data_IF_404643671271
#
_entry.id   IF_404643671271
#
_cell.length_a   1.000
_cell.length_b   1.000
_cell.length_c   1.000
_cell.angle_alpha   90.00
_cell.angle_beta   90.00
_cell.angle_gamma   90.00
#
_symmetry.space_group_name_H-M   'P 1'
#
loop_
_entity.id
_entity.type
_entity.pdbx_description
1 polymer ?
#
# COMPACT_ATOMS: atom_id res chain seq x y z
N UNK A 1 0.10 -13.14 5.35
CA UNK A 1 0.74 -13.80 6.10
C UNK A 1 -0.50 -14.97 6.58
N UNK A 2 -0.56 -15.82 6.62
CA UNK A 2 -1.06 -17.39 7.38
C UNK A 2 -0.42 -17.78 8.45
N UNK A 3 -1.03 -18.22 9.86
CA UNK A 3 -0.54 -18.03 10.70
C UNK A 3 -1.25 -19.88 11.09
N UNK A 4 -1.15 -20.63 11.53
CA UNK A 4 -1.43 -21.84 12.83
C UNK A 4 -2.20 -20.51 14.24
N UNK A 5 -2.79 -22.00 14.86
CA UNK A 5 -3.35 -21.70 16.05
C UNK A 5 -3.20 -22.72 16.64
N UNK A 6 -3.79 -22.76 17.92
CA UNK A 6 -3.83 -23.79 19.15
C UNK A 6 -5.67 -24.35 18.34
N UNK A 7 -5.71 -25.73 19.26
CA UNK A 7 -6.71 -26.70 18.48
C UNK A 7 -8.13 -25.68 19.10
N UNK A 8 -8.91 -25.74 17.85
CA UNK A 8 -9.83 -24.47 18.16
C UNK A 8 -10.63 -24.31 19.19
N UNK A 9 -11.07 -25.40 19.79
CA UNK A 9 -11.90 -25.49 21.32
C UNK A 9 -10.83 -25.21 22.41
N UNK A 10 -9.59 -25.30 22.12
CA UNK A 10 -9.13 -24.80 23.61
C UNK A 10 -8.54 -23.35 23.50
N UNK A 11 -9.04 -22.56 21.94
CA UNK A 11 -8.65 -21.30 22.49
C UNK A 11 -9.52 -20.14 23.68
N UNK A 12 -8.48 -19.46 24.12
CA UNK A 12 -8.92 -18.71 24.96
C UNK A 12 -9.32 -19.15 27.20
N UNK A 13 -8.91 -20.91 26.35
CA UNK A 13 -8.73 -21.59 27.67
C UNK A 13 -7.93 -21.23 28.80
N UNK A 14 -7.21 -20.48 28.68
CA UNK A 14 -5.66 -20.22 29.62
C UNK A 14 -5.36 -21.77 30.52
N UNK A 15 -5.02 -22.65 29.88
CA UNK A 15 -4.67 -23.62 30.27
C UNK A 15 -3.01 -23.69 30.11
N UNK A 16 -2.20 -23.24 29.82
CA UNK A 16 -0.99 -23.06 29.36
C UNK A 16 -0.62 -24.31 28.51
N UNK A 17 -1.19 -24.45 27.20
CA UNK A 17 -1.12 -25.38 26.59
C UNK A 17 0.12 -24.82 25.26
N UNK A 18 0.73 -25.56 24.44
CA UNK A 18 2.22 -25.21 24.17
C UNK A 18 1.61 -24.69 23.08
N UNK A 19 2.03 -23.17 22.79
CA UNK A 19 1.81 -22.12 21.04
C UNK A 19 0.59 -21.47 22.01
N UNK A 20 -0.62 -21.55 23.53
CA UNK A 20 -1.27 -20.99 23.64
C UNK A 20 -1.01 -19.11 23.94
N UNK A 21 -1.19 -18.52 23.10
CA UNK A 21 -1.30 -16.57 23.40
C UNK A 21 -2.67 -16.16 23.24
N UNK A 22 -2.94 -15.78 24.52
CA UNK A 22 -4.28 -15.11 24.75
C UNK A 22 -5.15 -14.41 23.74
N UNK A 23 -4.67 -13.56 23.09
CA UNK A 23 -5.08 -13.35 22.21
C UNK A 23 -3.72 -13.10 20.80
N UNK A 24 -3.94 -14.21 19.65
CA UNK A 24 -2.90 -14.33 18.60
C UNK A 24 -3.34 -12.85 17.68
N UNK A 25 -4.65 -12.98 17.22
CA UNK A 25 -4.70 -11.96 16.48
C UNK A 25 -4.60 -10.40 16.79
N UNK A 26 -4.98 -10.37 18.17
CA UNK A 26 -4.88 -8.99 19.01
C UNK A 26 -3.40 -8.21 18.92
N UNK A 27 -2.15 -9.82 19.15
CA UNK A 27 -1.22 -9.21 18.76
C UNK A 27 -0.59 -8.70 17.74
N UNK A 28 -0.99 -9.21 16.55
CA UNK A 28 -1.02 -8.62 14.94
C UNK A 28 -1.52 -7.69 14.81
N UNK A 29 -2.79 -7.54 15.23
CA UNK A 29 -3.54 -6.60 14.91
C UNK A 29 -2.72 -4.59 14.83
N UNK A 30 -1.95 -4.34 15.24
CA UNK A 30 -1.61 -3.31 15.16
C UNK A 30 -0.75 -3.35 13.62
N UNK A 31 0.03 -4.38 13.69
CA UNK A 31 0.80 -4.17 12.47
C UNK A 31 0.28 -4.73 11.13
N UNK A 32 -0.83 -4.83 10.93
CA UNK A 32 -1.95 -5.62 9.62
C UNK A 32 -3.06 -4.63 9.59
N UNK A 33 -3.57 -4.70 8.65
CA UNK A 33 -4.47 -3.81 7.82
C UNK A 33 -5.92 -4.47 8.18
N UNK A 34 -5.86 -5.71 8.00
CA UNK A 34 -7.21 -7.06 8.63
C UNK A 34 -6.52 -8.19 9.00
N UNK A 35 -7.14 -8.39 9.76
CA UNK A 35 -6.67 -10.36 10.48
C UNK A 35 -7.89 -11.00 10.62
N UNK A 36 -7.98 -11.87 10.31
CA UNK A 36 -8.88 -12.85 10.57
C UNK A 36 -8.87 -14.46 10.89
N UNK A 37 -9.83 -14.87 11.91
CA UNK A 37 -9.64 -15.98 11.92
C UNK A 37 -10.43 -17.06 12.21
N UNK A 38 -10.51 -18.00 10.97
CA UNK A 38 -10.94 -18.77 10.22
C UNK A 38 -11.16 -20.09 11.21
N UNK A 39 -12.27 -20.63 12.10
CA UNK A 39 -12.64 -21.59 12.68
C UNK A 39 -13.40 -22.90 11.68
N UNK A 40 -14.17 -22.18 10.47
CA UNK A 40 -14.43 -23.60 9.58
C UNK A 40 -14.05 -23.57 8.82
N UNK A 41 -13.50 -24.54 7.85
CA UNK A 41 -12.75 -24.95 6.61
C UNK A 41 -13.88 -23.85 5.53
N UNK A 42 -14.91 -23.57 5.20
CA UNK A 42 -16.20 -22.89 4.91
C UNK A 42 -15.73 -21.66 4.48
N UNK A 43 -15.34 -21.12 5.55
CA UNK A 43 -15.11 -19.93 5.35
C UNK A 43 -13.62 -19.38 4.97
N UNK A 44 -12.80 -20.44 4.32
CA UNK A 44 -11.35 -20.38 4.24
C UNK A 44 -10.95 -19.12 2.68
N UNK A 45 -12.03 -20.25 1.98
CA UNK A 45 -12.53 -19.27 0.33
C UNK A 45 -12.49 -17.63 0.48
N UNK A 46 -13.57 -17.25 1.43
CA UNK A 46 -13.80 -15.81 1.80
C UNK A 46 -13.30 -15.43 2.38
N UNK A 47 -11.98 -15.73 3.40
CA UNK A 47 -10.98 -14.68 4.10
C UNK A 47 -9.75 -15.17 2.94
N UNK A 48 -9.84 -15.95 2.25
CA UNK A 48 -8.48 -15.49 1.18
C UNK A 48 -9.03 -14.67 0.52
N UNK A 49 -10.13 -14.47 -0.17
CA UNK A 49 -10.53 -13.50 -1.13
C UNK A 49 -10.43 -11.89 -0.83
N UNK A 50 -11.11 -12.03 0.63
CA UNK A 50 -11.05 -10.91 1.43
C UNK A 50 -9.36 -10.41 1.76
N UNK A 51 -8.67 -11.09 2.28
CA UNK A 51 -7.32 -10.44 2.01
C UNK A 51 -6.89 -9.65 1.25
N UNK A 52 -6.99 -10.59 -0.07
CA UNK A 52 -6.48 -10.64 -1.52
C UNK A 52 -7.10 -8.95 -1.71
N UNK A 53 -8.28 -8.93 -1.40
CA UNK A 53 -8.94 -7.33 -1.78
C UNK A 53 -8.74 -6.62 -0.64
N UNK A 54 -8.32 -6.80 0.69
CA UNK A 54 -7.36 -5.90 1.53
C UNK A 54 -6.25 -5.35 0.94
N UNK A 55 -5.30 -6.23 0.21
CA UNK A 55 -4.28 -6.15 -0.48
C UNK A 55 -4.05 -4.96 -1.63
N UNK A 56 -5.00 -5.69 -2.34
CA UNK A 56 -5.18 -5.21 -3.75
C UNK A 56 -5.80 -3.19 -3.33
N UNK A 57 -6.66 -2.96 -2.59
CA UNK A 57 -7.08 -2.05 -2.30
C UNK A 57 -6.79 -1.14 -1.48
N UNK A 58 -6.90 0.21 -1.93
CA UNK A 58 -6.24 1.50 -0.94
C UNK A 58 -4.57 1.79 -0.53
N UNK A 59 -4.33 1.49 0.52
CA UNK A 59 -3.41 1.56 0.81
C UNK A 59 -2.51 0.11 1.54
N UNK A 60 -1.45 -0.35 0.48
CA UNK A 60 -0.96 -1.84 0.65
C UNK A 60 -0.61 -1.90 2.50
N UNK A 61 -1.13 -2.60 3.07
CA UNK A 61 -0.73 -3.45 4.34
C UNK A 61 -0.42 -4.64 4.07
N UNK A 62 0.10 -5.02 5.42
CA UNK A 62 0.21 -6.86 5.35
C UNK A 62 -1.20 -7.38 6.23
N UNK A 63 -1.52 -8.09 5.97
CA UNK A 63 -2.86 -8.77 6.50
C UNK A 63 -2.51 -10.10 6.79
N UNK A 64 -3.37 -10.97 7.76
CA UNK A 64 -3.54 -12.26 8.37
C UNK A 64 -4.63 -13.13 7.94
N UNK A 65 -4.48 -14.23 8.23
CA UNK A 65 -5.96 -15.34 8.34
C UNK A 65 -4.81 -16.48 9.16
N UNK A 66 -5.95 -16.73 10.22
CA UNK A 66 -4.82 -17.14 11.92
C UNK A 66 -6.02 -18.69 11.37
N UNK A 67 -6.02 -19.97 11.11
CA UNK A 67 -6.55 -21.02 10.79
C UNK A 67 -5.80 -22.00 12.22
N UNK A 68 -6.80 -22.84 12.76
CA UNK A 68 -6.84 -23.65 14.10
C UNK A 68 -6.34 -25.19 13.12
N UNK A 69 -5.71 -25.87 13.54
CA UNK A 69 -5.20 -27.18 12.76
C UNK A 69 -6.04 -28.01 12.45
N UNK A 70 -7.16 -28.12 13.26
CA UNK A 70 -8.38 -29.28 13.09
C UNK A 70 -8.99 -28.33 11.67
N UNK A 71 -9.03 -27.30 12.11
CA UNK A 71 -9.99 -26.79 10.41
C UNK A 71 -9.09 -26.37 9.41
N UNK A 72 -7.67 -27.06 9.13
CA UNK A 72 -7.11 -26.97 8.28
C UNK A 72 -6.90 -28.60 7.63
N UNK A 73 -7.23 -29.48 8.97
CA UNK A 73 -7.29 -31.21 8.14
C UNK A 73 -8.97 -31.34 8.18
N UNK A 74 -9.49 -30.62 8.39
CA UNK A 74 -10.91 -31.08 8.01
C UNK A 74 -11.17 -31.13 6.68
N UNK A 75 -12.43 -32.40 5.63
CA UNK A 75 -12.54 -32.17 4.55
C UNK A 75 -13.65 -31.66 4.12
N UNK A 76 -14.35 -30.54 3.80
CA UNK A 76 -15.40 -29.77 3.46
C UNK A 76 -15.38 -29.44 1.73
N UNK A 77 -17.18 -29.28 1.31
CA UNK A 77 -17.72 -29.17 0.52
C UNK A 77 -17.35 -27.41 0.19
N UNK A 78 -16.13 -26.86 -0.63
CA UNK A 78 -16.22 -25.30 -0.21
C UNK A 78 -16.13 -24.69 -1.75
N UNK A 79 -16.95 -23.85 -1.77
CA UNK A 79 -17.33 -23.08 -3.46
C UNK A 79 -15.65 -21.78 -3.39
N UNK A 80 -15.24 -22.30 -3.92
CA UNK A 80 -13.67 -21.17 -4.14
C UNK A 80 -13.95 -20.09 -4.70
N UNK A 81 -15.07 -19.60 -5.24
CA UNK A 81 -15.34 -18.57 -5.84
C UNK A 81 -14.62 -18.57 -7.20
N UNK A 82 -14.92 -16.91 -8.08
CA UNK A 82 -14.17 -16.69 -8.95
C UNK A 82 -13.01 -15.86 -8.45
N UNK A 83 -11.79 -15.84 -8.90
CA UNK A 83 -10.63 -14.69 -8.31
C UNK A 83 -11.03 -13.39 -8.98
N UNK A 84 -10.83 -12.56 -7.45
CA UNK A 84 -11.45 -10.71 -7.27
C UNK A 84 -10.70 -10.51 -8.58
N UNK A 85 -11.62 -9.37 -9.00
CA UNK A 85 -10.93 -8.28 -9.66
C UNK A 85 -10.80 -6.93 -9.23
N UNK A 86 -10.00 -6.75 -8.35
CA UNK A 86 -10.15 -5.67 -7.75
C UNK A 86 -9.32 -4.25 -8.36
N UNK A 87 -10.16 -3.38 -9.37
CA UNK A 87 -10.10 -2.44 -9.96
C UNK A 87 -9.46 -1.70 -9.20
N UNK A 88 -9.03 -0.57 -10.09
CA UNK A 88 -8.17 0.48 -9.71
C UNK A 88 -8.85 1.87 -9.46
N UNK A 89 -9.26 2.55 -8.67
CA UNK A 89 -10.00 3.36 -8.53
C UNK A 89 -9.98 5.02 -8.94
N UNK A 90 -10.52 4.94 -10.19
CA UNK A 90 -10.28 5.67 -10.88
C UNK A 90 -10.62 7.38 -10.31
N UNK A 91 -9.88 8.42 -10.99
CA UNK A 91 -10.34 9.80 -9.74
C UNK A 91 -10.80 10.48 -10.64
N UNK A 92 -11.66 11.40 -9.77
CA UNK A 92 -12.22 12.32 -9.86
C UNK A 92 -11.97 13.20 -11.17
N UNK A 93 -12.61 13.16 -11.85
CA UNK A 93 -12.05 13.95 -13.36
C UNK A 93 -11.84 15.90 -13.35
N UNK A 94 -13.31 16.20 -12.36
CA UNK A 94 -12.91 17.33 -11.54
C UNK A 94 -12.13 18.07 -10.70
N UNK A 95 -11.74 16.84 -9.94
CA UNK A 95 -9.81 17.01 -9.50
C UNK A 95 -9.29 16.97 -10.02
N UNK A 96 -8.91 16.32 -10.92
CA UNK A 96 -8.17 16.29 -12.36
C UNK A 96 -7.98 17.65 -12.66
N UNK A 97 -9.14 18.25 -12.98
CA UNK A 97 -9.06 19.32 -14.26
C UNK A 97 -8.56 21.19 -12.55
N UNK A 98 -8.71 20.62 -11.50
CA UNK A 98 -8.71 21.88 -10.46
C UNK A 98 -6.75 21.22 -10.48
N UNK A 99 -6.49 20.40 -10.24
CA UNK A 99 -5.18 20.06 -10.35
C UNK A 99 -4.61 20.56 -11.46
N UNK A 100 -4.74 20.37 -12.85
CA UNK A 100 -4.83 20.68 -13.82
C UNK A 100 -4.57 22.39 -13.78
N UNK A 101 -5.22 23.06 -12.97
CA UNK A 101 -5.80 24.35 -12.90
C UNK A 101 -4.71 24.66 -12.59
N UNK A 102 -4.53 24.32 -11.15
CA UNK A 102 -3.23 24.53 -10.49
C UNK A 102 -1.88 24.46 -10.61
N UNK A 103 -1.68 23.71 -11.52
CA UNK A 103 -0.60 23.56 -11.84
C UNK A 103 0.01 24.62 -13.19
N UNK A 104 -1.13 25.18 -13.64
CA UNK A 104 -1.51 25.54 -15.03
C UNK A 104 -0.90 27.28 -14.41
N UNK A 105 -1.47 27.19 -13.34
CA UNK A 105 -1.10 28.75 -12.49
C UNK A 105 -0.08 29.03 -12.22
N UNK A 106 0.98 27.82 -11.26
CA UNK A 106 2.02 27.95 -10.96
C UNK A 106 3.03 28.87 -11.64
N UNK A 107 4.09 29.75 -11.30
CA UNK A 107 5.22 30.46 -11.83
C UNK A 107 6.50 29.26 -11.85
N UNK A 108 6.84 28.43 -10.64
CA UNK A 108 7.82 28.02 -10.19
C UNK A 108 7.40 26.68 -9.62
N UNK A 109 6.77 25.64 -10.08
CA UNK A 109 6.11 24.59 -9.70
C UNK A 109 7.74 23.56 -9.08
N UNK A 110 7.35 22.46 -8.12
CA UNK A 110 8.34 21.68 -8.19
C UNK A 110 6.91 20.16 -7.89
N UNK A 111 7.86 19.24 -8.44
CA UNK A 111 7.05 17.85 -8.48
C UNK A 111 7.97 17.02 -7.08
N UNK A 112 7.63 16.28 -5.81
CA UNK A 112 7.76 15.82 -5.15
C UNK A 112 6.84 14.19 -5.51
N UNK A 113 8.02 13.15 -5.22
CA UNK A 113 7.32 11.76 -6.27
C UNK A 113 7.64 10.66 -4.87
N UNK A 114 6.75 10.16 -4.74
CA UNK A 114 7.16 8.49 -3.63
C UNK A 114 6.78 7.53 -4.82
N UNK A 115 7.52 6.24 -4.01
CA UNK A 115 6.96 4.79 -4.76
C UNK A 115 5.58 4.63 -5.45
N UNK A 116 4.79 5.38 -5.36
CA UNK A 116 3.34 5.09 -6.39
C UNK A 116 3.12 5.54 -7.47
N UNK A 117 4.39 6.26 -8.10
CA UNK A 117 5.11 6.65 -9.11
C UNK A 117 5.58 5.06 -9.88
N UNK A 118 6.42 4.17 -9.42
CA UNK A 118 6.79 3.12 -9.73
C UNK A 118 6.02 2.31 -9.77
N UNK A 119 5.12 2.14 -8.53
CA UNK A 119 4.03 0.87 -8.51
C UNK A 119 2.95 0.55 -9.33
N UNK A 120 2.85 2.22 -9.95
CA UNK A 120 1.53 2.06 -11.11
C UNK A 120 2.29 2.55 -12.39
N UNK A 121 3.16 2.20 -12.57
CA UNK A 121 3.67 2.17 -14.06
C UNK A 121 3.63 3.66 -14.42
N UNK A 122 3.52 4.83 -13.41
CA UNK A 122 3.39 6.27 -14.02
C UNK A 122 4.81 6.98 -14.40
N UNK A 123 6.15 6.02 -14.72
CA UNK A 123 7.11 7.23 -14.96
C UNK A 123 7.39 7.65 -15.95
N UNK A 124 6.57 7.25 -17.70
CA UNK A 124 6.73 8.01 -18.39
C UNK A 124 5.76 9.17 -18.77
N UNK A 125 4.64 9.00 -17.65
CA UNK A 125 3.82 10.16 -17.62
C UNK A 125 4.43 10.93 -16.92
N UNK A 126 5.34 10.71 -15.97
CA UNK A 126 5.91 11.78 -14.98
C UNK A 126 7.06 12.74 -15.70
N UNK A 127 7.26 12.10 -16.75
CA UNK A 127 8.68 12.73 -16.87
C UNK A 127 7.65 13.68 -18.12
N UNK A 128 6.83 13.27 -18.84
CA UNK A 128 6.49 14.19 -19.72
C UNK A 128 5.32 14.90 -19.04
N UNK A 129 5.24 15.27 -18.16
CA UNK A 129 4.49 15.99 -16.95
C UNK A 129 5.59 16.97 -16.68
N UNK A 130 6.61 16.88 -16.44
CA UNK A 130 8.33 17.45 -15.77
C UNK A 130 8.41 18.36 -17.23
N UNK A 131 8.77 17.75 -18.05
CA UNK A 131 9.08 18.27 -19.47
C UNK A 131 8.27 19.42 -19.91
N UNK A 132 6.78 18.94 -19.70
CA UNK A 132 5.77 20.28 -20.11
C UNK A 132 5.91 21.27 -19.97
N UNK A 133 5.92 21.37 -18.21
CA UNK A 133 5.47 22.30 -17.25
C UNK A 133 7.23 22.71 -16.94
N UNK A 134 8.15 21.96 -17.10
CA UNK A 134 9.78 22.71 -17.24
C UNK A 134 9.84 22.87 -15.29
N UNK A 135 8.89 21.64 -14.41
CA UNK A 135 8.67 21.46 -12.80
C UNK A 135 10.47 20.68 -13.01
N UNK A 136 11.01 21.20 -11.56
CA UNK A 136 12.25 20.15 -11.28
C UNK A 136 11.14 18.82 -10.63
N UNK A 137 12.08 18.03 -10.71
CA UNK A 137 11.52 16.80 -9.74
C UNK A 137 12.61 15.89 -8.68
N UNK A 138 11.80 15.56 -7.24
CA UNK A 138 12.48 15.40 -6.34
C UNK A 138 11.55 14.29 -5.95
N UNK A 139 12.36 13.01 -5.67
CA UNK A 139 12.10 11.53 -5.02
C UNK A 139 12.34 11.21 -3.68
N UNK A 140 11.61 10.76 -3.24
CA UNK A 140 11.53 10.14 -1.60
C UNK A 140 12.49 9.00 -1.90
N UNK A 141 12.89 8.14 -0.89
CA UNK A 141 13.72 6.64 -1.30
C UNK A 141 12.95 5.88 -1.90
N UNK A 142 12.11 6.08 -1.76
CA UNK A 142 10.42 4.48 -2.44
C UNK A 142 10.60 5.07 -3.82
N UNK A 143 10.67 6.63 -4.03
CA UNK A 143 10.33 7.00 -5.45
C UNK A 143 11.62 7.18 -6.53
N UNK A 144 12.75 6.84 -5.72
CA UNK A 144 14.18 6.61 -7.00
C UNK A 144 13.81 5.74 -8.08
N UNK A 145 14.20 6.38 -9.01
CA UNK A 145 14.22 5.32 -10.10
C UNK A 145 12.43 5.94 -10.81
N UNK A 146 11.74 6.76 -10.53
CA UNK A 146 10.48 7.32 -11.08
C UNK A 146 10.92 8.25 -12.50
N UNK A 147 12.13 8.85 -12.19
CA UNK A 147 12.77 9.49 -13.17
C UNK A 147 13.96 9.43 -13.35
N UNK A 148 14.77 9.32 -14.77
CA UNK A 148 16.34 9.32 -14.67
C UNK A 148 16.93 9.84 -13.81
N UNK A 149 18.35 9.65 -13.02
CA UNK A 149 19.19 10.78 -12.38
C UNK A 149 19.58 11.68 -13.39
N UNK A 150 20.20 11.18 -14.73
CA UNK A 150 20.61 11.96 -15.52
C UNK A 150 19.42 13.01 -15.81
N UNK A 151 18.47 12.83 -16.27
CA UNK A 151 17.33 13.51 -16.63
C UNK A 151 17.72 14.89 -15.95
N UNK A 152 17.41 15.84 -17.04
CA UNK A 152 18.08 17.79 -16.40
C UNK A 152 17.17 18.16 -15.38
N UNK A 153 15.88 17.92 -15.31
CA UNK A 153 14.52 18.31 -14.15
C UNK A 153 14.85 16.96 -13.20
N UNK A 154 15.73 15.82 -12.84
CA UNK A 154 15.71 15.38 -11.56
C UNK A 154 16.91 15.78 -11.04
N UNK A 155 16.45 16.39 -9.41
CA UNK A 155 16.73 16.58 -8.15
C UNK A 155 17.48 15.55 -7.28
N UNK A 156 18.25 15.19 -8.05
CA UNK A 156 18.73 13.87 -7.33
C UNK A 156 18.62 14.07 -5.86
N UNK A 157 17.66 13.07 -5.32
CA UNK A 157 18.41 12.80 -3.93
C UNK A 157 18.06 13.83 -2.91
N UNK A 158 17.41 15.21 -3.25
CA UNK A 158 17.74 16.31 -2.26
C UNK A 158 16.90 15.87 -0.70
N UNK A 159 17.13 15.73 -0.04
CA UNK A 159 16.83 15.74 1.15
C UNK A 159 15.72 16.54 1.68
N UNK A 160 15.00 17.26 1.12
CA UNK A 160 14.37 18.43 1.70
C UNK A 160 14.88 19.04 3.19
N UNK A 161 14.99 18.11 4.21
CA UNK A 161 15.04 18.10 5.26
C UNK A 161 16.83 19.04 5.69
N UNK A 162 17.28 18.19 4.94
CA UNK A 162 18.95 19.38 5.34
C UNK A 162 19.78 19.87 4.30
N UNK A 163 19.04 20.28 3.35
CA UNK A 163 19.82 20.72 2.17
C UNK A 163 19.71 22.24 1.77
N UNK A 164 20.68 22.25 1.67
CA UNK A 164 20.98 24.26 1.54
C UNK A 164 19.94 24.72 0.30
N UNK A 165 19.66 24.22 -0.27
CA UNK A 165 18.72 24.68 -1.25
C UNK A 165 17.22 24.31 -0.79
N UNK A 166 16.95 23.84 0.04
CA UNK A 166 15.73 24.26 0.99
C UNK A 166 15.56 25.12 2.29
N UNK A 167 16.64 25.68 2.05
CA UNK A 167 17.03 26.92 3.07
C UNK A 167 17.02 28.20 2.17
N UNK A 168 17.26 28.48 1.16
CA UNK A 168 18.23 29.17 0.46
C UNK A 168 17.31 29.70 -0.76
N UNK A 169 15.98 29.36 -0.93
CA UNK A 169 15.07 29.28 -2.38
C UNK A 169 15.70 28.64 -3.67
N UNK A 170 14.81 27.83 -4.35
CA UNK A 170 13.62 29.25 -5.14
C UNK A 170 12.80 28.83 -4.48
N UNK A 171 11.70 30.27 -3.97
CA UNK A 171 10.30 29.78 -3.51
C UNK A 171 9.29 28.93 -4.21
N UNK A 172 9.15 27.80 -4.62
CA UNK A 172 8.15 27.01 -4.91
C UNK A 172 6.59 27.29 -4.74
N UNK A 173 6.07 27.79 -5.45
CA UNK A 173 4.62 28.06 -5.23
C UNK A 173 3.44 27.26 -5.51
N UNK A 174 4.22 25.70 -6.02
CA UNK A 174 3.33 24.70 -6.02
C UNK A 174 4.22 23.25 -5.60
N UNK A 175 3.76 22.38 -5.25
CA UNK A 175 4.52 21.26 -4.53
C UNK A 175 3.72 20.13 -4.73
#
# INVERSE_FOLDING_TARGET
VVSGQIERDLIGSDRGILHEVNDQIDSIRPITKWAHRSLDPVEIPGAVHEAFHQLKTGRPRPVEIEIPPETLAEIAEVDLGEPGNFGVSEPDIDDIKRAASMISAASNPLIWVGGGVNSSGANEALVKLAEHIQAPVIATAEGRGSISDRHPLSLEGLRLRNDPIAKDDPKFDLI
#
